data_IF_123955653252
#
_entry.id   IF_123955653252
#
_cell.length_a   1.000
_cell.length_b   1.000
_cell.length_c   1.000
_cell.angle_alpha   90.00
_cell.angle_beta   90.00
_cell.angle_gamma   90.00
#
_symmetry.space_group_name_H-M   'P 1'
#
loop_
_entity.id
_entity.type
_entity.pdbx_description
1 polymer ?
#
# COMPACT_ATOMS: atom_id res chain seq x y z
N UNK A 1 27.94 3.87 40.03
CA UNK A 1 28.79 3.00 40.45
C UNK A 1 28.81 1.84 39.07
N UNK A 2 28.41 0.94 38.81
CA UNK A 2 28.86 -0.11 37.58
C UNK A 2 29.38 0.69 36.55
N UNK A 3 28.95 1.59 36.05
CA UNK A 3 29.23 2.34 34.74
C UNK A 3 30.62 2.91 34.99
N UNK A 4 30.79 3.57 35.90
CA UNK A 4 32.02 4.26 36.66
C UNK A 4 33.03 3.19 36.70
N UNK A 5 33.09 1.83 37.32
CA UNK A 5 33.77 0.67 37.59
C UNK A 5 34.06 -0.27 36.78
N UNK A 6 33.34 -0.36 35.76
CA UNK A 6 33.64 -1.24 34.50
C UNK A 6 33.41 -0.57 33.19
N UNK A 7 34.19 -1.02 32.35
CA UNK A 7 34.20 -0.73 30.80
C UNK A 7 32.80 -0.61 30.10
N UNK A 8 32.13 0.56 29.47
CA UNK A 8 31.17 0.71 28.44
C UNK A 8 30.60 -0.39 28.16
N UNK A 9 31.17 -1.57 27.61
CA UNK A 9 31.38 -2.72 27.13
C UNK A 9 30.73 -3.98 28.38
N UNK A 10 31.41 -3.94 29.45
CA UNK A 10 30.87 -4.33 30.48
C UNK A 10 29.44 -4.30 31.16
N UNK A 11 29.16 -2.78 31.39
CA UNK A 11 28.02 -2.65 31.70
C UNK A 11 27.10 -2.66 30.96
N UNK A 12 27.14 -2.92 29.52
CA UNK A 12 26.13 -3.13 28.47
C UNK A 12 25.72 -4.44 28.28
N UNK A 13 26.60 -5.33 28.55
CA UNK A 13 26.60 -7.00 28.84
C UNK A 13 25.90 -6.86 30.09
N UNK A 14 25.93 -6.60 31.25
CA UNK A 14 24.81 -6.58 32.21
C UNK A 14 23.89 -6.15 32.00
N UNK A 15 23.15 -4.80 31.26
CA UNK A 15 22.22 -4.26 30.96
C UNK A 15 21.37 -5.61 30.42
N UNK A 16 22.11 -5.75 28.94
CA UNK A 16 21.27 -6.84 27.99
C UNK A 16 21.02 -8.32 28.87
N UNK A 17 21.97 -8.65 30.19
CA UNK A 17 21.13 -9.91 30.65
C UNK A 17 20.09 -9.63 31.83
N UNK A 18 20.34 -8.30 32.26
CA UNK A 18 19.24 -8.34 32.87
C UNK A 18 17.77 -8.17 32.49
N UNK A 19 17.75 -7.48 30.82
CA UNK A 19 16.70 -7.18 29.95
C UNK A 19 16.50 -8.53 30.13
N UNK A 20 16.79 -9.11 29.58
CA UNK A 20 16.86 -11.01 29.02
C UNK A 20 15.98 -11.55 30.24
N UNK A 21 16.44 -11.40 31.28
CA UNK A 21 15.32 -11.62 32.81
C UNK A 21 14.09 -11.68 32.54
N UNK A 22 14.33 -10.00 32.57
CA UNK A 22 12.59 -9.37 32.84
C UNK A 22 11.61 -9.88 31.58
N UNK A 23 12.13 -9.88 30.91
CA UNK A 23 11.40 -10.39 29.66
C UNK A 23 11.10 -11.86 29.81
N UNK A 24 11.80 -12.98 30.71
CA UNK A 24 11.83 -13.94 30.73
C UNK A 24 10.70 -14.39 31.54
N UNK A 25 11.17 -13.37 32.54
CA UNK A 25 10.26 -13.23 33.77
C UNK A 25 8.66 -12.81 33.91
N UNK A 26 8.08 -12.05 32.78
CA UNK A 26 7.26 -11.72 32.87
C UNK A 26 5.94 -12.15 31.43
N UNK A 27 6.88 -12.68 31.23
CA UNK A 27 6.26 -13.86 29.54
C UNK A 27 6.81 -14.77 29.45
N UNK A 28 7.04 -15.64 30.05
CA UNK A 28 7.06 -16.76 30.08
C UNK A 28 8.22 -17.54 29.02
N UNK A 29 7.97 -16.72 27.74
CA UNK A 29 8.67 -17.15 26.28
C UNK A 29 9.88 -16.91 25.81
N UNK A 30 10.85 -17.91 25.77
CA UNK A 30 12.54 -17.90 25.30
C UNK A 30 12.34 -17.56 24.37
N UNK A 31 11.47 -17.30 23.05
CA UNK A 31 11.86 -16.75 21.37
C UNK A 31 11.14 -15.37 21.99
N UNK A 32 10.07 -15.15 22.25
CA UNK A 32 10.19 -13.02 22.77
C UNK A 32 11.53 -13.32 23.25
N UNK A 33 12.05 -13.52 24.51
CA UNK A 33 13.45 -12.54 25.05
C UNK A 33 14.41 -12.88 23.78
N UNK A 34 14.34 -13.62 22.85
CA UNK A 34 15.26 -13.73 21.19
C UNK A 34 14.83 -13.15 20.85
N UNK A 35 13.95 -12.58 20.16
CA UNK A 35 13.56 -11.64 19.07
C UNK A 35 13.59 -9.82 19.68
N UNK A 36 13.04 -10.12 20.88
CA UNK A 36 13.71 -8.86 22.00
C UNK A 36 14.82 -8.25 22.01
N UNK A 37 16.12 -9.50 22.11
CA UNK A 37 17.42 -9.29 22.47
C UNK A 37 18.06 -9.12 20.80
N UNK A 38 17.27 -9.70 19.95
CA UNK A 38 18.17 -9.40 18.49
C UNK A 38 17.95 -8.00 18.20
N UNK A 39 16.20 -7.61 18.48
CA UNK A 39 16.27 -5.89 18.17
C UNK A 39 16.76 -5.20 18.91
N UNK A 40 17.33 -5.10 20.16
CA UNK A 40 17.86 -4.37 21.02
C UNK A 40 19.58 -4.35 20.57
N UNK A 41 19.95 -5.82 19.86
CA UNK A 41 21.69 -5.78 19.49
C UNK A 41 21.37 -4.82 18.24
N UNK A 42 20.27 -4.83 17.32
CA UNK A 42 20.38 -4.74 15.83
C UNK A 42 19.98 -3.21 16.38
N UNK A 43 18.72 -2.78 17.41
CA UNK A 43 19.20 -1.07 17.24
C UNK A 43 20.25 -0.75 17.88
N UNK A 44 20.96 -1.29 18.33
CA UNK A 44 22.24 -1.06 19.14
C UNK A 44 23.10 -1.03 18.53
N UNK A 45 23.48 -1.98 17.06
CA UNK A 45 24.59 -1.94 16.16
C UNK A 45 24.27 -1.13 15.11
N UNK A 46 23.08 -0.91 14.78
CA UNK A 46 22.58 0.49 13.67
C UNK A 46 22.58 1.48 14.41
N UNK A 47 22.27 1.80 15.65
CA UNK A 47 22.43 3.22 15.78
C UNK A 47 23.86 3.55 16.27
N UNK A 48 24.76 3.01 16.84
CA UNK A 48 26.10 4.06 16.99
C UNK A 48 27.06 3.99 15.77
N UNK A 49 26.67 2.91 14.53
CA UNK A 49 27.10 2.82 12.80
C UNK A 49 26.86 3.98 12.49
N UNK A 50 25.55 4.18 12.36
CA UNK A 50 25.60 5.29 11.72
C UNK A 50 25.50 7.15 12.44
N UNK A 51 25.86 6.70 13.61
CA UNK A 51 26.36 7.80 14.73
C UNK A 51 27.97 7.94 14.59
N UNK A 52 29.03 6.92 14.21
CA UNK A 52 29.99 7.17 14.29
C UNK A 52 30.65 7.32 12.41
N UNK A 53 29.79 7.23 11.47
CA UNK A 53 30.12 7.97 10.28
C UNK A 53 30.26 9.34 10.29
N UNK A 54 29.12 10.46 11.15
CA UNK A 54 28.94 11.70 10.51
C UNK A 54 28.61 12.35 11.92
N UNK A 55 29.34 12.08 13.47
CA UNK A 55 28.93 13.09 14.63
C UNK A 55 29.88 14.24 14.30
N UNK A 56 29.34 15.41 13.66
CA UNK A 56 29.88 16.49 14.56
C UNK A 56 28.88 17.96 14.14
N UNK A 57 28.57 17.72 12.59
CA UNK A 57 27.53 18.88 12.51
C UNK A 57 26.27 18.49 12.40
N UNK A 58 25.68 17.23 12.07
CA UNK A 58 24.16 17.24 11.73
C UNK A 58 23.20 16.33 12.77
N UNK A 59 23.90 16.96 14.17
CA UNK A 59 23.18 16.20 15.49
C UNK A 59 21.88 17.03 15.82
N UNK A 60 21.44 17.93 15.10
CA UNK A 60 20.42 18.74 15.92
C UNK A 60 19.39 18.65 14.75
N UNK A 61 19.57 18.15 13.51
CA UNK A 61 18.51 18.07 12.42
C UNK A 61 18.47 16.49 12.60
N UNK A 62 18.19 15.36 13.18
CA UNK A 62 17.87 14.37 13.09
C UNK A 62 16.47 13.60 14.04
N UNK A 63 16.46 14.76 14.82
CA UNK A 63 15.63 14.07 16.12
C UNK A 63 14.20 15.31 15.74
N UNK A 64 14.92 16.47 14.81
CA UNK A 64 13.66 17.71 14.94
C UNK A 64 12.97 17.42 13.59
N UNK A 65 13.65 17.09 12.29
CA UNK A 65 13.03 16.84 11.39
C UNK A 65 11.75 15.24 11.45
N UNK A 66 11.78 14.85 12.24
CA UNK A 66 10.68 13.59 12.54
C UNK A 66 9.50 14.26 13.29
N UNK A 67 10.07 14.81 14.36
CA UNK A 67 9.06 15.75 15.04
C UNK A 67 8.32 16.95 14.23
N UNK A 68 9.11 17.58 13.76
CA UNK A 68 8.19 18.81 12.55
C UNK A 68 7.40 18.08 11.76
N UNK A 69 8.13 16.90 11.13
CA UNK A 69 7.04 16.47 10.22
C UNK A 69 5.60 15.74 10.74
N UNK A 70 6.01 15.13 12.07
CA UNK A 70 4.72 15.41 13.12
C UNK A 70 3.72 15.83 13.29
N UNK A 71 4.28 17.35 13.85
CA UNK A 71 3.37 18.52 13.88
C UNK A 71 2.69 18.36 12.54
N UNK A 72 3.73 19.09 11.15
CA UNK A 72 2.48 19.30 9.90
C UNK A 72 1.94 17.90 9.76
N UNK A 73 1.78 16.79 9.83
CA UNK A 73 1.06 15.77 9.91
C UNK A 73 -0.38 15.81 10.76
N UNK A 74 0.06 16.52 12.14
CA UNK A 74 -0.77 16.72 12.80
C UNK A 74 -2.21 18.36 12.40
N UNK A 75 -1.40 18.92 12.18
CA UNK A 75 -1.88 20.31 11.58
C UNK A 75 -2.93 19.86 10.15
N UNK A 76 -2.10 19.01 9.35
CA UNK A 76 -2.84 18.77 8.09
C UNK A 76 -3.86 17.93 8.36
N UNK A 77 -3.78 16.59 9.63
CA UNK A 77 -5.10 16.20 10.00
C UNK A 77 -6.84 17.04 10.54
N UNK A 78 -5.91 18.29 11.20
CA UNK A 78 -7.05 19.20 11.28
C UNK A 78 -7.65 20.03 10.62
N UNK A 79 -7.00 20.85 9.54
CA UNK A 79 -7.01 21.56 8.50
C UNK A 79 -8.13 20.93 7.44
N UNK A 80 -7.88 19.23 6.92
CA UNK A 80 -8.26 18.22 6.00
C UNK A 80 -9.31 17.42 6.63
N UNK A 81 -9.85 18.05 8.02
CA UNK A 81 -10.58 16.65 8.38
C UNK A 81 -11.37 16.07 7.58
N UNK A 82 -12.40 17.29 7.13
CA UNK A 82 -13.64 17.12 6.43
C UNK A 82 -13.24 15.78 5.33
N UNK A 83 -12.10 16.36 4.18
CA UNK A 83 -11.58 15.49 3.02
C UNK A 83 -11.37 13.82 3.67
N UNK A 84 -10.46 14.07 5.00
CA UNK A 84 -10.06 12.78 5.44
C UNK A 84 -11.38 11.82 5.79
N UNK A 85 -12.41 12.13 6.35
CA UNK A 85 -13.26 11.67 6.96
C UNK A 85 -14.06 10.97 5.73
N UNK A 86 -14.50 12.14 4.74
CA UNK A 86 -15.43 11.83 3.15
C UNK A 86 -14.44 10.67 2.96
N UNK A 87 -12.87 10.49 2.75
CA UNK A 87 -12.16 9.52 1.70
C UNK A 87 -11.94 8.18 2.58
N UNK A 88 -11.81 8.48 3.99
CA UNK A 88 -12.11 7.18 5.04
C UNK A 88 -13.22 6.41 4.95
N UNK A 89 -14.61 6.82 4.42
CA UNK A 89 -16.11 7.02 4.46
C UNK A 89 -15.85 6.12 2.73
N UNK A 90 -15.43 6.82 1.75
CA UNK A 90 -15.25 6.02 0.86
C UNK A 90 -14.55 4.93 0.34
N UNK A 91 -13.27 4.57 1.05
CA UNK A 91 -12.16 3.51 1.28
C UNK A 91 -13.10 2.31 1.97
N UNK A 92 -13.67 2.73 2.80
CA UNK A 92 -14.83 1.68 4.37
C UNK A 92 -15.93 0.77 3.00
N UNK A 93 -16.86 1.68 2.10
CA UNK A 93 -17.77 1.12 0.91
C UNK A 93 -16.77 0.51 0.15
N UNK A 94 -15.46 0.78 -0.65
CA UNK A 94 -14.86 0.33 -1.17
C UNK A 94 -14.26 -1.63 -0.64
N UNK A 95 -14.00 -1.13 0.42
CA UNK A 95 -13.08 -2.20 1.03
C UNK A 95 -14.14 -3.67 1.46
N UNK A 96 -16.11 -3.09 1.87
CA UNK A 96 -16.62 -3.52 2.11
C UNK A 96 -16.98 -4.84 0.26
N UNK A 97 -16.97 -4.13 -0.91
CA UNK A 97 -17.31 -4.62 -1.97
C UNK A 97 -15.94 -5.61 -2.68
N UNK A 98 -14.89 -5.05 -2.00
CA UNK A 98 -13.60 -6.08 -2.38
C UNK A 98 -13.59 -7.17 -1.44
N UNK A 99 -13.95 -7.16 -0.14
CA UNK A 99 -14.80 -8.00 0.36
C UNK A 99 -15.59 -9.31 0.48
N UNK A 100 -16.43 -8.59 -0.59
CA UNK A 100 -17.87 -9.52 -0.75
C UNK A 100 -16.78 -10.60 -2.31
N UNK A 101 -16.29 -10.00 -2.97
CA UNK A 101 -15.67 -10.93 -3.90
C UNK A 101 -14.56 -12.29 -3.58
N UNK A 102 -14.43 -12.49 -2.23
CA UNK A 102 -13.68 -13.43 -1.85
C UNK A 102 -12.52 -13.46 -2.47
N UNK A 103 -11.52 -12.68 -2.87
CA UNK A 103 -10.21 -12.75 -3.32
C UNK A 103 -9.47 -13.18 -2.43
N UNK A 104 -8.16 -13.77 -3.34
CA UNK A 104 -7.02 -14.06 -2.72
C UNK A 104 -6.26 -12.80 -2.02
N UNK A 105 -5.12 -13.09 -1.12
CA UNK A 105 -4.39 -11.39 -1.18
C UNK A 105 -3.59 -10.83 -2.08
N UNK A 106 -3.00 -11.83 -3.09
CA UNK A 106 -2.45 -11.28 -4.91
C UNK A 106 -3.94 -10.89 -5.31
N UNK A 107 -4.56 -11.35 -5.31
CA UNK A 107 -6.19 -10.74 -6.32
C UNK A 107 -6.61 -9.49 -5.79
N UNK A 108 -6.59 -9.25 -4.46
CA UNK A 108 -7.01 -8.00 -3.60
C UNK A 108 -5.63 -7.43 -3.96
N UNK A 109 -4.37 -7.74 -3.66
CA UNK A 109 -3.79 -6.45 -4.56
C UNK A 109 -3.32 -6.46 -5.63
N UNK A 110 -3.83 -6.80 -7.04
CA UNK A 110 -3.74 -6.51 -8.32
C UNK A 110 -5.47 -5.68 -8.35
N UNK A 111 -6.18 -6.07 -7.92
CA UNK A 111 -7.37 -5.03 -7.66
C UNK A 111 -6.88 -3.90 -7.50
N UNK A 112 -6.90 -3.59 -6.44
CA UNK A 112 -6.84 -2.46 -5.92
C UNK A 112 -5.37 -1.72 -6.03
N UNK A 113 -4.57 -2.23 -6.93
CA UNK A 113 -3.76 -1.32 -7.86
C UNK A 113 -4.14 -0.88 -9.07
N UNK A 114 -5.13 -1.68 -10.08
CA UNK A 114 -5.84 -1.70 -11.27
C UNK A 114 -6.91 -0.79 -10.87
N UNK A 115 -7.77 -1.07 -10.17
CA UNK A 115 -9.07 0.12 -9.67
C UNK A 115 -8.16 1.58 -9.65
N UNK A 116 -6.70 1.79 -8.82
CA UNK A 116 -6.36 3.34 -8.35
C UNK A 116 -6.37 3.43 -9.90
N UNK A 117 -5.23 3.14 -10.62
CA UNK A 117 -4.91 3.56 -12.21
C UNK A 117 -6.19 3.94 -12.66
N UNK A 118 -6.90 3.19 -13.30
CA UNK A 118 -8.63 3.31 -13.52
C UNK A 118 -8.93 4.38 -13.54
N UNK A 119 -9.02 4.72 -11.88
CA UNK A 119 -10.04 6.03 -11.40
C UNK A 119 -9.15 7.31 -11.39
N UNK A 120 -7.78 7.59 -11.79
CA UNK A 120 -6.69 9.03 -11.50
C UNK A 120 -6.62 8.68 -13.27
N UNK A 121 -6.57 10.65 -13.56
CA UNK A 121 -6.43 10.44 -14.80
C UNK A 121 -4.83 10.22 -15.00
N UNK A 122 -3.77 10.26 -14.22
CA UNK A 122 -2.37 9.09 -14.47
C UNK A 122 -1.61 10.12 -13.47
N UNK A 123 -0.50 9.59 -13.87
CA UNK A 123 0.68 9.89 -13.40
C UNK A 123 1.24 11.35 -13.48
N UNK A 124 1.09 12.00 -12.54
CA UNK A 124 1.49 13.51 -12.77
C UNK A 124 1.42 14.52 -11.65
N UNK A 125 1.55 15.76 -11.69
CA UNK A 125 2.01 16.93 -10.42
C UNK A 125 0.61 16.76 -9.52
N UNK A 126 0.29 16.46 -8.45
CA UNK A 126 -0.72 16.23 -7.42
C UNK A 126 -0.88 17.94 -7.44
N UNK A 127 -2.45 18.29 -7.12
CA UNK A 127 -2.79 19.32 -6.59
C UNK A 127 -2.37 19.94 -5.25
N UNK A 128 -3.09 18.93 -4.29
CA UNK A 128 -2.88 19.87 -2.75
C UNK A 128 -1.26 19.32 -2.79
N UNK A 129 -1.21 18.24 -2.66
CA UNK A 129 0.56 17.49 -2.27
C UNK A 129 0.32 17.21 -0.73
N UNK A 130 -0.90 16.58 0.08
CA UNK A 130 -0.85 17.55 1.43
C UNK A 130 0.07 16.23 2.12
N UNK A 131 1.04 16.74 3.11
CA UNK A 131 1.93 16.02 4.10
C UNK A 131 1.30 15.06 5.12
N UNK A 132 1.11 13.45 4.92
CA UNK A 132 0.91 12.99 5.50
C UNK A 132 -0.81 12.20 5.21
N UNK A 133 -1.78 13.19 3.99
CA UNK A 133 -2.35 12.47 3.78
C UNK A 133 -2.60 12.67 2.35
N UNK A 134 -1.17 12.08 1.53
CA UNK A 134 -0.58 12.22 0.25
C UNK A 134 -1.87 11.66 -0.84
N UNK A 135 -3.17 10.59 -0.36
CA UNK A 135 -3.99 9.92 -1.13
C UNK A 135 -5.20 11.14 -0.92
N UNK A 136 -5.08 12.35 -0.58
CA UNK A 136 -6.28 13.02 -0.71
C UNK A 136 -6.01 13.57 -2.05
N UNK A 137 -5.01 13.25 -2.84
CA UNK A 137 -5.17 14.00 -4.23
C UNK A 137 -5.98 12.95 -4.70
N UNK A 138 -5.87 11.73 -4.42
CA UNK A 138 -6.68 10.70 -5.32
C UNK A 138 -8.23 10.33 -5.32
N UNK A 139 -8.38 11.11 -4.24
CA UNK A 139 -9.73 10.86 -3.96
C UNK A 139 -11.34 11.20 -4.78
N UNK A 140 -10.25 12.04 -6.19
CA UNK A 140 -11.23 13.09 -7.56
C UNK A 140 -10.57 11.88 -9.00
N UNK A 141 -11.64 11.85 -9.08
CA UNK A 141 -11.61 11.05 -10.90
C UNK A 141 -10.08 11.54 -11.62
N UNK A 142 -10.86 13.09 -11.68
CA UNK A 142 -9.42 13.70 -12.20
C UNK A 142 -8.15 14.10 -11.66
N UNK A 143 -7.92 13.16 -10.88
CA UNK A 143 -6.72 13.78 -9.69
C UNK A 143 -5.54 13.40 -10.63
N UNK A 144 -4.37 13.68 -10.59
CA UNK A 144 -2.96 13.40 -10.91
C UNK A 144 -2.10 13.25 -9.25
N UNK A 145 -1.34 11.81 -9.51
CA UNK A 145 -0.77 11.65 -8.69
C UNK A 145 0.93 11.03 -8.64
N UNK A 146 1.83 11.29 -7.84
CA UNK A 146 3.35 10.44 -7.91
C UNK A 146 3.12 9.40 -7.11
N UNK A 147 4.30 9.10 -6.93
CA UNK A 147 4.56 7.53 -6.17
C UNK A 147 3.92 7.65 -4.50
N UNK A 148 4.43 8.85 -4.01
CA UNK A 148 3.64 8.97 -2.81
C UNK A 148 2.30 9.05 -2.34
N UNK A 149 1.77 9.58 -3.22
CA UNK A 149 -0.03 9.58 -3.46
C UNK A 149 -0.76 8.39 -3.97
N UNK A 150 -0.04 8.03 -4.80
CA UNK A 150 0.10 6.17 -4.91
C UNK A 150 0.13 5.37 -3.71
N UNK A 151 1.02 5.14 -3.13
CA UNK A 151 1.46 4.58 -2.14
C UNK A 151 1.24 4.63 -1.10
N UNK A 152 0.74 5.97 -0.66
CA UNK A 152 -0.51 6.00 0.48
C UNK A 152 -1.86 5.39 0.17
N UNK A 153 -2.79 5.85 -0.76
CA UNK A 153 -3.78 5.59 -1.15
C UNK A 153 -4.16 3.58 -1.26
N UNK A 154 -2.63 3.32 -1.61
CA UNK A 154 -3.18 1.66 -1.71
C UNK A 154 -2.93 1.51 -0.04
N UNK A 155 -1.87 2.08 0.43
CA UNK A 155 -1.89 1.64 1.78
C UNK A 155 -2.79 1.85 2.54
N UNK A 156 -3.59 2.98 2.46
CA UNK A 156 -5.25 3.11 3.11
C UNK A 156 -5.99 1.71 2.86
N UNK A 157 -6.30 1.79 1.14
CA UNK A 157 -7.34 0.39 0.96
C UNK A 157 -6.99 -0.45 1.39
N UNK A 158 -5.54 -1.08 1.28
CA UNK A 158 -5.49 -2.56 1.89
C UNK A 158 -5.59 -2.41 3.49
N UNK A 159 -5.39 -1.39 4.13
CA UNK A 159 -5.73 -1.74 5.80
C UNK A 159 -7.21 -1.62 6.05
N UNK A 160 -7.68 -1.00 5.14
CA UNK A 160 -9.58 -1.02 5.24
C UNK A 160 -9.90 -2.23 4.84
N UNK A 161 -9.26 -2.80 3.84
CA UNK A 161 -10.17 -4.31 3.19
C UNK A 161 -8.95 -5.48 3.97
N UNK A 162 -8.30 -5.23 4.52
CA UNK A 162 -7.54 -6.28 5.70
C UNK A 162 -6.62 -5.65 6.86
N UNK A 163 -6.74 -5.22 8.32
CA UNK A 163 -6.56 -4.98 8.82
C UNK A 163 -5.26 -5.84 9.22
N UNK A 164 -4.80 -6.92 8.81
CA UNK A 164 -4.09 -7.68 8.96
C UNK A 164 -2.80 -7.10 8.27
N UNK A 165 -2.84 -7.20 7.35
CA UNK A 165 -1.83 -6.32 6.17
C UNK A 165 -0.78 -5.32 6.80
N UNK A 166 -1.63 -4.79 7.44
CA UNK A 166 -0.73 -3.88 8.76
C UNK A 166 0.55 -2.62 7.41
N UNK A 167 -0.46 -3.25 6.37
CA UNK A 167 0.16 -1.80 5.56
C UNK A 167 0.40 -0.62 5.67
N UNK A 168 1.89 -0.43 5.54
CA UNK A 168 2.61 0.58 5.65
C UNK A 168 3.34 1.63 4.19
N UNK A 169 3.54 2.98 4.40
CA UNK A 169 4.71 3.22 3.21
C UNK A 169 5.62 2.97 4.08
N UNK A 170 6.86 2.98 2.53
CA UNK A 170 8.16 2.71 2.64
C UNK A 170 8.76 3.77 1.86
N UNK A 171 10.29 4.56 2.21
CA UNK A 171 10.78 5.57 1.29
C UNK A 171 12.03 4.59 1.01
N UNK A 172 12.09 4.48 -0.43
CA UNK A 172 13.13 4.05 -1.39
C UNK A 172 13.73 4.88 -1.92
N UNK A 173 14.85 4.10 -2.36
CA UNK A 173 15.37 4.76 -3.80
C UNK A 173 15.10 3.94 -4.58
N UNK A 174 15.07 4.44 -5.79
CA UNK A 174 14.39 3.49 -7.33
C UNK A 174 16.48 3.89 -7.86
N UNK A 175 16.44 2.21 -8.42
CA UNK A 175 17.56 2.47 -9.15
C UNK A 175 16.95 2.60 -10.85
N UNK A 176 18.07 2.85 -12.12
CA UNK A 176 17.89 2.69 -13.20
C UNK A 176 18.29 1.30 -13.44
N UNK A 177 17.52 0.20 -14.28
CA UNK A 177 17.26 -1.50 -13.92
C UNK A 177 16.17 -1.62 -15.13
N UNK A 178 16.50 -3.01 -15.91
CA UNK A 178 15.67 -3.05 -16.75
C UNK A 178 14.38 -3.57 -16.25
N UNK A 179 12.83 -3.03 -15.89
CA UNK A 179 11.77 -3.31 -15.54
C UNK A 179 11.20 -4.11 -16.58
N UNK A 180 10.24 -4.64 -15.66
CA UNK A 180 8.92 -5.73 -16.72
C UNK A 180 7.91 -5.59 -15.70
N UNK A 181 6.52 -5.09 -16.11
CA UNK A 181 5.49 -5.02 -15.21
C UNK A 181 4.81 -5.69 -15.82
N UNK A 182 3.42 -5.32 -14.17
CA UNK A 182 2.26 -6.04 -14.51
C UNK A 182 1.38 -5.52 -15.88
N UNK A 183 0.34 -6.03 -16.57
CA UNK A 183 -0.72 -5.57 -17.36
C UNK A 183 -1.53 -4.79 -16.81
N UNK A 184 -1.20 -3.50 -15.74
CA UNK A 184 -2.21 -2.84 -16.21
C UNK A 184 -1.88 -1.35 -16.83
N UNK A 185 -2.60 -0.75 -17.47
CA UNK A 185 -2.55 0.54 -18.31
C UNK A 185 -2.53 1.29 -17.37
N UNK A 186 -0.77 2.26 -17.67
CA UNK A 186 -0.35 3.62 -16.93
C UNK A 186 -0.86 4.71 -17.62
N UNK A 187 -0.87 5.65 -17.25
CA UNK A 187 -1.29 7.16 -17.86
C UNK A 187 -0.15 7.46 -17.45
N UNK A 188 0.91 8.24 -18.36
CA UNK A 188 1.79 9.12 -18.10
C UNK A 188 1.31 11.09 -18.78
N UNK A 189 1.71 11.74 -17.64
CA UNK A 189 1.49 13.16 -18.87
C UNK A 189 2.77 13.58 -18.83
N UNK A 190 2.60 13.43 -20.18
CA UNK A 190 3.96 13.84 -21.43
C UNK A 190 4.86 15.15 -20.67
N UNK A 191 4.33 15.65 -19.78
CA UNK A 191 5.24 17.06 -19.40
C UNK A 191 5.90 16.79 -18.23
N UNK A 192 6.08 15.72 -17.95
CA UNK A 192 6.62 15.17 -16.22
C UNK A 192 7.69 13.76 -16.28
N UNK A 193 8.13 13.06 -17.51
CA UNK A 193 8.84 12.65 -17.60
C UNK A 193 10.36 13.50 -18.17
N UNK A 194 10.42 14.73 -18.12
CA UNK A 194 11.68 14.78 -18.05
C UNK A 194 11.91 15.68 -16.54
N UNK A 195 11.18 15.37 -15.37
CA UNK A 195 11.49 15.72 -14.08
C UNK A 195 12.93 14.53 -13.52
N UNK A 196 12.83 13.40 -14.34
CA UNK A 196 14.11 12.51 -13.79
C UNK A 196 15.06 12.62 -15.12
N UNK A 197 15.30 13.73 -15.49
CA UNK A 197 16.72 13.69 -16.13
C UNK A 197 17.08 15.05 -15.02
N UNK A 198 18.31 14.31 -15.10
CA UNK A 198 19.76 14.98 -14.22
C UNK A 198 19.64 16.81 -14.31
N UNK A 199 19.07 17.27 -12.80
CA UNK A 199 20.04 18.53 -12.75
C UNK A 199 21.05 18.39 -11.95
N UNK A 200 21.98 17.84 -13.11
CA UNK A 200 23.39 18.06 -12.29
C UNK A 200 23.72 19.43 -12.18
N UNK A 201 23.01 19.75 -10.70
CA UNK A 201 23.89 21.66 -10.37
C UNK A 201 24.62 20.70 -9.36
N UNK A 202 25.98 20.95 -9.42
CA UNK A 202 27.22 20.61 -8.58
C UNK A 202 26.45 20.95 -6.66
N UNK A 203 25.35 20.08 -6.38
CA UNK A 203 25.17 20.07 -5.09
C UNK A 203 24.72 18.98 -4.71
N UNK A 204 25.33 18.38 -3.66
CA UNK A 204 25.13 17.16 -2.74
C UNK A 204 23.61 16.50 -3.54
N UNK A 205 24.15 15.85 -3.96
CA UNK A 205 22.83 15.03 -4.16
C UNK A 205 22.06 14.37 -3.17
N UNK A 206 20.93 14.83 -2.46
CA UNK A 206 20.48 14.55 -1.25
C UNK A 206 19.53 13.39 -1.35
N UNK A 207 18.85 13.15 -2.58
CA UNK A 207 18.00 12.01 -3.10
C UNK A 207 18.55 10.64 -2.79
N UNK A 208 19.67 10.25 -2.60
CA UNK A 208 20.90 9.15 -2.13
C UNK A 208 20.66 8.92 -0.64
N UNK A 209 19.97 9.89 0.00
CA UNK A 209 19.90 9.76 1.38
C UNK A 209 18.48 9.61 1.86
N UNK A 210 17.90 10.21 1.47
CA UNK A 210 16.61 10.53 1.67
C UNK A 210 15.23 9.31 0.56
N UNK A 211 15.87 8.80 -0.70
CA UNK A 211 15.08 8.12 -0.98
C UNK A 211 14.33 9.10 -2.18
N UNK A 212 13.83 8.61 -3.43
CA UNK A 212 13.74 9.32 -4.30
C UNK A 212 12.63 8.60 -5.06
N UNK A 213 11.79 7.86 -4.48
CA UNK A 213 10.55 6.88 -4.15
C UNK A 213 9.83 6.23 -3.06
N UNK A 214 8.08 6.00 -3.48
CA UNK A 214 7.83 5.77 -2.10
C UNK A 214 7.23 4.64 -2.81
N UNK A 215 7.00 2.94 -1.76
CA UNK A 215 6.28 1.91 -1.85
C UNK A 215 5.54 1.86 -0.56
N UNK A 216 4.74 0.57 -0.96
CA UNK A 216 3.83 0.12 0.24
C UNK A 216 4.19 -1.35 0.27
N UNK A 217 4.35 -1.27 1.92
CA UNK A 217 4.93 -2.74 2.20
C UNK A 217 3.54 -3.46 3.13
N UNK A 218 3.03 -4.46 2.88
CA UNK A 218 2.17 -5.41 3.76
C UNK A 218 2.76 -6.52 4.31
N UNK A 219 2.50 -6.48 5.28
CA UNK A 219 2.56 -8.31 5.77
C UNK A 219 1.16 -9.39 5.80
N UNK A 220 1.67 -10.16 4.67
CA UNK A 220 1.13 -11.65 4.25
C UNK A 220 1.08 -12.83 5.90
N UNK A 221 0.87 -12.37 6.71
CA UNK A 221 0.97 -13.63 8.41
C UNK A 221 0.98 -14.83 8.02
N UNK A 222 0.28 -15.38 7.04
CA UNK A 222 -0.28 -16.66 6.95
C UNK A 222 1.27 -17.36 6.05
N UNK A 223 1.83 -16.52 5.77
CA UNK A 223 2.96 -16.87 5.22
C UNK A 223 4.43 -16.32 5.74
N UNK A 224 4.36 -16.02 7.17
CA UNK A 224 5.54 -14.70 7.62
C UNK A 224 6.16 -14.01 6.39
N UNK A 225 5.99 -13.60 5.99
CA UNK A 225 6.30 -12.64 4.74
C UNK A 225 5.92 -11.21 4.68
N UNK A 226 6.86 -10.27 4.02
CA UNK A 226 6.71 -8.76 3.64
C UNK A 226 6.56 -8.35 2.48
N UNK A 227 5.57 -8.34 1.72
CA UNK A 227 5.33 -7.91 0.56
C UNK A 227 6.10 -6.31 0.37
N UNK A 228 6.39 -6.28 -0.79
CA UNK A 228 6.28 -4.89 -1.32
C UNK A 228 5.96 -4.64 -2.54
N UNK A 229 4.69 -3.50 -2.26
CA UNK A 229 3.89 -2.96 -3.57
C UNK A 229 4.74 -1.64 -3.97
N UNK A 230 4.84 -1.75 -5.48
CA UNK A 230 5.57 -0.29 -6.36
C UNK A 230 4.11 -0.11 -7.20
N UNK A 231 2.58 0.28 -6.95
CA UNK A 231 1.77 0.88 -7.92
C UNK A 231 2.19 1.80 -8.77
N UNK A 232 3.19 2.53 -8.76
CA UNK A 232 3.91 3.24 -9.94
C UNK A 232 4.21 2.50 -10.77
N UNK A 233 5.07 1.45 -10.76
CA UNK A 233 5.31 0.79 -11.11
C UNK A 233 4.66 -0.36 -11.47
N UNK A 234 3.56 -0.66 -10.97
CA UNK A 234 2.85 -1.72 -10.90
C UNK A 234 3.23 -3.37 -10.55
N UNK A 235 3.64 -3.67 -9.82
CA UNK A 235 5.15 -4.20 -9.62
C UNK A 235 5.09 -4.86 -7.90
N UNK A 236 5.62 -5.91 -7.67
CA UNK A 236 5.70 -6.73 -6.33
C UNK A 236 7.21 -6.89 -6.38
N UNK A 237 7.57 -7.20 -4.76
CA UNK A 237 8.78 -7.68 -4.39
C UNK A 237 8.54 -8.12 -2.94
N UNK A 238 9.66 -8.37 -2.49
CA UNK A 238 9.62 -9.46 -1.04
C UNK A 238 10.90 -8.54 -0.37
N UNK A 239 10.18 -7.90 0.93
CA UNK A 239 11.41 -7.35 1.79
C UNK A 239 11.74 -8.59 2.59
N UNK A 240 12.83 -9.29 2.32
CA UNK A 240 13.37 -10.39 3.21
C UNK A 240 15.43 -10.46 3.58
N UNK A 241 15.80 -10.62 4.16
CA UNK A 241 17.01 -9.93 5.09
C UNK A 241 17.58 -9.09 4.90
N UNK A 242 16.55 -7.91 5.80
CA UNK A 242 17.03 -6.77 5.28
C UNK A 242 16.77 -5.58 3.75
N UNK A 243 16.48 -6.74 2.61
CA UNK A 243 16.78 -6.48 1.45
C UNK A 243 15.56 -6.66 0.91
N UNK A 244 15.12 -5.69 -0.14
CA UNK A 244 13.95 -5.67 -1.12
C UNK A 244 14.25 -6.38 -2.35
N UNK A 245 13.79 -7.01 -2.79
CA UNK A 245 13.89 -8.48 -3.95
C UNK A 245 12.83 -8.41 -4.56
N UNK A 246 12.55 -7.60 -6.21
CA UNK A 246 12.05 -6.96 -6.59
C UNK A 246 11.54 -8.17 -8.05
N UNK A 247 10.06 -8.76 -8.05
CA UNK A 247 9.59 -9.49 -9.28
C UNK A 247 9.68 -8.65 -10.50
N UNK A 248 9.66 -7.58 -10.72
CA UNK A 248 10.14 -7.13 -11.86
C UNK A 248 11.12 -7.11 -12.61
N UNK A 249 12.50 -6.95 -12.42
CA UNK A 249 14.02 -7.50 -12.38
C UNK A 249 14.54 -8.55 -12.93
N UNK A 250 15.59 -9.15 -13.18
CA UNK A 250 16.07 -10.07 -13.52
C UNK A 250 17.16 -10.56 -12.73
N UNK A 251 17.55 -9.53 -11.87
CA UNK A 251 18.60 -9.80 -10.59
C UNK A 251 17.65 -9.64 -9.36
N UNK A 252 16.29 -9.22 -9.86
CA UNK A 252 15.58 -8.85 -8.70
C UNK A 252 16.17 -7.80 -7.90
N UNK A 253 17.28 -6.63 -8.34
CA UNK A 253 17.33 -5.38 -7.52
C UNK A 253 16.35 -4.53 -8.33
N UNK A 254 16.90 -2.99 -7.90
CA UNK A 254 16.15 -1.86 -8.16
C UNK A 254 15.26 -0.85 -7.27
N UNK A 255 15.33 -1.58 -5.85
CA UNK A 255 14.53 -1.15 -4.74
C UNK A 255 15.71 -1.09 -3.84
N UNK A 256 15.86 0.00 -2.98
CA UNK A 256 16.90 0.19 -1.77
C UNK A 256 16.09 1.17 -0.45
N UNK A 257 16.43 0.74 0.61
CA UNK A 257 15.62 0.84 1.76
C UNK A 257 16.40 2.11 1.97
N UNK A 258 15.94 3.74 2.42
CA UNK A 258 16.81 4.59 2.98
C UNK A 258 16.02 5.41 4.11
N UNK A 259 16.96 4.48 4.81
CA UNK A 259 16.51 4.53 6.96
C UNK A 259 16.41 6.30 7.35
N UNK A 260 17.11 6.94 6.67
CA UNK A 260 17.09 8.62 7.20
C UNK A 260 15.57 9.24 6.20
N UNK A 261 15.25 8.86 4.84
CA UNK A 261 13.81 8.95 4.19
C UNK A 261 12.72 9.20 5.18
N UNK A 262 12.95 8.14 5.90
CA UNK A 262 11.73 7.23 6.87
C UNK A 262 11.30 8.41 7.81
N UNK A 263 12.16 9.75 8.06
CA UNK A 263 12.02 10.76 8.91
C UNK A 263 10.96 11.56 8.15
N UNK A 264 10.72 11.54 6.97
CA UNK A 264 9.62 12.23 6.24
C UNK A 264 8.55 11.92 6.49
N UNK A 265 7.95 10.41 6.74
CA UNK A 265 6.54 10.09 7.65
C UNK A 265 6.75 10.13 8.91
N UNK A 266 7.43 11.32 9.43
CA UNK A 266 7.42 11.71 10.90
C UNK A 266 7.68 10.02 11.89
N UNK A 267 7.50 10.48 13.10
CA UNK A 267 8.30 9.35 14.06
C UNK A 267 7.47 7.28 13.94
N UNK A 268 5.88 7.70 13.31
CA UNK A 268 5.53 6.80 12.62
C UNK A 268 6.77 5.93 11.91
N UNK A 269 6.94 6.55 10.81
CA UNK A 269 7.67 6.39 9.38
C UNK A 269 8.73 5.25 10.15
N UNK A 270 9.80 6.37 11.16
CA UNK A 270 11.33 5.58 11.83
C UNK A 270 10.45 4.23 12.61
N UNK A 271 9.62 4.40 13.16
CA UNK A 271 9.19 2.86 14.47
C UNK A 271 8.93 1.85 13.14
N UNK A 272 8.07 1.85 11.97
CA UNK A 272 7.60 1.42 10.99
C UNK A 272 8.91 0.53 10.59
N UNK A 273 9.63 1.55 9.89
CA UNK A 273 11.24 1.02 9.55
C UNK A 273 11.99 -0.04 10.15
N UNK A 274 11.73 0.76 11.40
CA UNK A 274 13.07 0.03 12.39
C UNK A 274 12.16 -1.80 12.41
N UNK A 275 10.93 -1.93 12.20
CA UNK A 275 10.16 -2.97 12.92
C UNK A 275 10.44 -3.98 11.25
N UNK A 276 9.98 -3.45 10.31
CA UNK A 276 10.08 -3.82 9.10
C UNK A 276 11.62 -4.50 8.87
N UNK A 277 12.72 -4.09 9.33
CA UNK A 277 13.86 -4.36 9.16
C UNK A 277 13.87 -5.61 9.61
N UNK A 278 13.70 -5.88 11.26
CA UNK A 278 13.61 -6.81 12.28
C UNK A 278 12.99 -8.03 11.73
N UNK A 279 11.71 -7.54 11.22
CA UNK A 279 10.53 -8.74 10.91
C UNK A 279 11.34 -9.92 9.82
N UNK A 280 12.01 -8.72 8.82
CA UNK A 280 12.68 -9.31 7.36
C UNK A 280 13.84 -10.20 7.67
N UNK A 281 14.05 -10.50 8.90
CA UNK A 281 15.32 -11.46 8.97
C UNK A 281 14.56 -12.60 10.23
N UNK A 282 13.15 -12.40 10.38
CA UNK A 282 12.41 -13.50 11.03
C UNK A 282 11.10 -13.70 10.11
N UNK A 283 11.47 -13.71 9.11
CA UNK A 283 10.89 -13.61 7.64
C UNK A 283 10.56 -15.29 7.28
N UNK A 284 9.40 -16.40 6.74
CA UNK A 284 9.56 -17.10 6.10
C UNK A 284 10.77 -17.69 5.48
N UNK A 285 11.07 -18.81 5.86
CA UNK A 285 12.47 -19.81 5.02
C UNK A 285 12.22 -19.90 3.69
N UNK A 286 10.65 -19.87 3.52
CA UNK A 286 10.32 -19.67 1.71
C UNK A 286 11.13 -19.19 0.74
N UNK A 287 12.17 -19.93 0.08
CA UNK A 287 13.06 -18.95 -1.24
C UNK A 287 12.27 -17.81 -2.18
N UNK A 288 13.13 -17.09 -2.27
CA UNK A 288 12.53 -16.18 -3.20
C UNK A 288 12.25 -16.66 -4.38
N UNK A 289 12.76 -18.13 -5.07
CA UNK A 289 11.67 -18.39 -6.24
C UNK A 289 10.60 -18.91 -5.95
N UNK A 290 10.50 -19.71 -4.54
CA UNK A 290 9.17 -19.97 -4.58
C UNK A 290 8.33 -18.70 -4.57
N UNK A 291 8.61 -17.96 -3.79
CA UNK A 291 7.96 -16.43 -3.81
C UNK A 291 7.62 -15.82 -5.16
N UNK A 292 8.89 -15.92 -5.76
CA UNK A 292 8.52 -15.40 -7.23
C UNK A 292 7.57 -16.51 -7.86
N UNK A 293 7.20 -17.49 -7.82
CA UNK A 293 6.47 -18.70 -8.52
C UNK A 293 4.55 -17.69 -8.01
N UNK A 294 4.73 -17.17 -7.07
CA UNK A 294 3.43 -16.78 -6.14
C UNK A 294 2.91 -15.98 -6.10
N UNK A 295 4.33 -15.12 -6.49
CA UNK A 295 3.78 -13.25 -6.42
C UNK A 295 4.02 -12.56 -7.65
N UNK A 296 5.18 -13.03 -8.35
CA UNK A 296 5.70 -12.71 -9.65
C UNK A 296 4.92 -12.56 -10.32
N UNK A 297 5.74 -12.24 -12.25
CA UNK A 297 4.69 -11.37 -12.93
C UNK A 297 4.02 -12.18 -13.46
N UNK A 298 4.27 -13.41 -13.81
CA UNK A 298 3.22 -14.17 -14.60
C UNK A 298 2.40 -14.34 -13.51
N UNK A 299 2.25 -14.59 -12.10
CA UNK A 299 0.94 -14.64 -11.18
C UNK A 299 0.13 -13.43 -11.03
N UNK A 300 0.55 -12.52 -11.14
CA UNK A 300 -0.12 -10.67 -11.28
C UNK A 300 -0.94 -10.65 -12.28
N UNK A 301 -0.33 -11.30 -13.47
CA UNK A 301 -1.01 -10.86 -14.22
C UNK A 301 -1.83 -12.17 -14.71
N UNK A 302 -1.90 -13.48 -13.90
CA UNK A 302 -3.28 -14.26 -14.31
C UNK A 302 -4.45 -14.09 -13.34
N UNK A 303 -3.68 -13.39 -12.13
CA UNK A 303 -4.91 -12.42 -10.93
C UNK A 303 -5.28 -11.15 -11.89
N UNK A 304 -4.97 -10.56 -12.69
CA UNK A 304 -5.45 -10.09 -13.85
C UNK A 304 -6.21 -10.15 -14.76
N UNK A 305 -6.06 -11.24 -15.44
CA UNK A 305 -6.44 -12.02 -16.27
C UNK A 305 -8.08 -12.46 -15.26
N UNK A 306 -7.96 -13.00 -14.14
CA UNK A 306 -8.79 -13.57 -13.51
C UNK A 306 -9.99 -12.24 -13.15
N UNK A 307 -9.53 -11.32 -12.14
CA UNK A 307 -10.44 -10.14 -11.87
C UNK A 307 -10.97 -9.39 -13.36
N UNK A 308 -10.87 -9.32 -14.74
CA UNK A 308 -11.11 -8.84 -15.97
C UNK A 308 -12.24 -9.96 -16.03
N UNK A 309 -12.13 -11.21 -15.94
CA UNK A 309 -13.14 -12.38 -16.25
C UNK A 309 -14.14 -12.29 -15.38
N UNK A 310 -14.14 -11.83 -13.88
CA UNK A 310 -15.33 -11.16 -12.71
C UNK A 310 -15.76 -10.33 -13.25
N UNK A 311 -15.49 -8.98 -13.49
CA UNK A 311 -16.28 -7.89 -13.88
C UNK A 311 -17.09 -8.35 -15.17
N UNK A 312 -16.51 -9.06 -16.32
CA UNK A 312 -17.20 -9.21 -17.16
C UNK A 312 -18.57 -9.67 -16.88
N UNK A 313 -18.48 -10.82 -16.37
CA UNK A 313 -19.48 -12.00 -16.15
C UNK A 313 -20.76 -11.30 -15.31
N UNK A 314 -20.23 -10.31 -13.99
CA UNK A 314 -20.65 -8.69 -13.49
C UNK A 314 -21.98 -8.30 -14.17
N UNK A 315 -21.38 -7.84 -14.90
CA UNK A 315 -21.89 -6.96 -16.20
C UNK A 315 -22.51 -7.67 -17.25
N UNK A 316 -22.15 -8.91 -17.42
CA UNK A 316 -23.50 -9.96 -18.34
C UNK A 316 -24.40 -10.13 -17.58
N UNK A 317 -24.48 -10.90 -16.38
CA UNK A 317 -25.38 -10.74 -15.37
C UNK A 317 -26.31 -9.89 -14.92
N UNK A 318 -25.98 -8.38 -14.53
CA UNK A 318 -26.49 -7.08 -14.71
C UNK A 318 -27.40 -7.26 -15.90
N UNK A 319 -27.24 -7.27 -17.05
CA UNK A 319 -27.39 -7.01 -18.32
C UNK A 319 -28.30 -8.21 -18.83
N UNK A 320 -28.41 -9.11 -18.42
CA UNK A 320 -29.27 -10.36 -18.26
C UNK A 320 -30.77 -10.24 -17.28
N UNK A 321 -30.22 -9.58 -16.45
CA UNK A 321 -31.70 -9.16 -14.92
C UNK A 321 -32.29 -7.89 -15.59
N UNK A 322 -31.71 -7.07 -15.88
CA UNK A 322 -32.06 -6.07 -16.44
C UNK A 322 -32.96 -6.02 -17.78
N UNK A 323 -32.94 -7.06 -18.67
CA UNK A 323 -33.50 -7.88 -20.15
C UNK A 323 -34.95 -8.69 -19.24
N UNK A 324 -34.75 -9.19 -18.32
CA UNK A 324 -35.72 -10.05 -18.02
C UNK A 324 -36.64 -9.12 -17.24
N UNK A 325 -36.35 -8.01 -16.62
CA UNK A 325 -37.18 -7.05 -16.01
C UNK A 325 -37.86 -6.03 -16.75
N UNK A 326 -37.24 -5.50 -18.30
CA UNK A 326 -37.97 -5.10 -19.35
C UNK A 326 -39.26 -6.25 -19.64
N UNK A 327 -38.83 -7.29 -20.03
CA UNK A 327 -39.77 -8.19 -20.58
C UNK A 327 -40.55 -8.84 -19.77
N UNK A 328 -41.04 -8.87 -18.74
CA UNK A 328 -41.79 -8.82 -17.81
C UNK A 328 -42.63 -7.49 -17.51
N UNK A 329 -42.15 -6.60 -18.08
CA UNK A 329 -42.89 -5.24 -17.60
C UNK A 329 -43.46 -4.98 -18.82
N UNK A 330 -43.12 -4.94 -20.38
CA UNK A 330 -43.46 -5.38 -21.37
C UNK A 330 -45.03 -6.83 -21.38
N UNK A 331 -44.64 -7.47 -20.89
CA UNK A 331 -46.02 -8.52 -20.65
C UNK A 331 -47.08 -8.36 -20.36
N UNK A 332 -46.97 -7.71 -18.61
CA UNK A 332 -47.61 -6.80 -17.98
C UNK A 332 -48.61 -6.00 -18.52
N UNK A 333 -47.92 -4.92 -19.34
CA UNK A 333 -48.49 -3.97 -20.33
C UNK A 333 -49.30 -4.73 -21.33
N UNK A 334 -48.50 -5.53 -22.13
CA UNK A 334 -49.53 -6.50 -23.26
C UNK A 334 -50.95 -6.80 -22.58
N UNK A 335 -50.55 -7.80 -21.56
CA UNK A 335 -51.75 -8.08 -21.15
C UNK A 335 -53.01 -7.34 -20.40
N UNK A 336 -52.20 -6.13 -19.89
CA UNK A 336 -53.01 -4.79 -19.45
C UNK A 336 -53.79 -4.48 -20.77
N UNK A 337 -53.18 -4.71 -22.49
CA UNK A 337 -53.83 -3.77 -23.23
C UNK A 337 -55.16 -5.00 -23.52
N UNK A 338 -54.06 -6.26 -23.81
CA UNK A 338 -55.50 -7.18 -24.35
C UNK A 338 -56.80 -7.31 -23.17
N UNK A 339 -56.63 -7.08 -21.91
CA UNK A 339 -58.02 -7.18 -21.10
C UNK A 339 -58.45 -5.57 -21.43
N UNK A 340 -58.00 -4.50 -21.70
CA UNK A 340 -58.74 -3.46 -21.86
C UNK A 340 -59.34 -3.33 -23.56
N UNK A 341 -58.99 -4.18 -23.92
CA UNK A 341 -59.36 -4.35 -26.11
C UNK A 341 -60.60 -5.38 -25.79
N UNK A 342 -60.58 -6.38 -25.41
CA UNK A 342 -61.51 -7.43 -24.79
C UNK A 342 -62.96 -6.75 -24.24
N UNK A 343 -62.66 -5.97 -22.93
CA UNK A 343 -63.62 -5.24 -22.81
C UNK A 343 -64.88 -3.70 -23.40
N UNK A 344 -63.62 -3.57 -24.24
CA UNK A 344 -64.15 -2.14 -24.83
C UNK A 344 -64.94 -3.34 -26.31
N UNK A 345 -64.64 -4.40 -26.98
CA UNK A 345 -65.49 -5.08 -27.89
C UNK A 345 -66.53 -5.82 -27.25
N UNK A 346 -66.67 -6.18 -25.70
CA UNK A 346 -67.61 -6.85 -25.14
C UNK A 346 -68.92 -6.12 -25.15
N UNK A 347 -68.44 -4.20 -24.89
CA UNK A 347 -69.13 -3.45 -24.73
C UNK A 347 -69.81 -2.54 -26.07
N UNK A 348 -69.18 -2.58 -27.02
CA UNK A 348 -69.35 -2.51 -28.74
C UNK A 348 -70.43 -3.34 -28.76
N UNK A 349 -70.42 -5.00 -29.27
CA UNK A 349 -71.39 -5.75 -28.70
C UNK A 349 -72.85 -5.67 -27.98
N UNK A 350 -72.66 -5.16 -27.23
CA UNK A 350 -74.28 -5.02 -26.41
C UNK A 350 -74.47 -3.77 -26.72
N UNK A 351 -73.76 -3.18 -27.26
CA UNK A 351 -75.07 -1.83 -28.03
C UNK A 351 -75.60 -1.91 -29.12
N UNK A 352 -74.84 -3.02 -30.06
CA UNK A 352 -75.64 -3.24 -30.87
C UNK A 352 -76.92 -4.40 -30.71
N UNK A 353 -77.31 -4.39 -30.06
CA UNK A 353 -78.51 -5.56 -29.55
C UNK A 353 -79.68 -5.06 -28.84
N UNK A 354 -79.39 -3.60 -28.76
CA UNK A 354 -80.66 -2.70 -28.20
C UNK A 354 -81.42 -2.02 -29.69
#
# INVERSE_FOLDING_TARGET
EIHEKYSIKIYNKYLMEMRKKDIYYETGNKTKVIKETIKYRLCKNIFPSALKAGILSIGIITASVPIMRTNIIKENAITYMDDIDEYNNNIQKYASEINKMELSDLEVIMKVMSDMWNSIKGYGTPEKDIGGYYRLDLMDENGYGVCRNMADDITAKLNAINPNYNARNLIVYLYDNEWTFSNIDRVFNNNEQEVISNTSDEGFDTTKIWGNHMVTAIDIKDENITLIIDPTNVSLGILKNGKIHMFSTKDGKGLKIKPIGMSLLGIKGVKDHASLIIDSYLSSNTSIEELKEKYGLDAQNNALKYLANLESDKIKSTNINELENSKETLSNIMGLYDRISDHININEQSKHKK
#
